data_IF_821858392108
#
_entry.id   IF_821858392108
#
_cell.length_a   1.000
_cell.length_b   1.000
_cell.length_c   1.000
_cell.angle_alpha   90.00
_cell.angle_beta   90.00
_cell.angle_gamma   90.00
#
_symmetry.space_group_name_H-M   'P 1'
#
loop_
_entity.id
_entity.type
_entity.pdbx_description
1 polymer ?
#
# COMPACT_ATOMS: atom_id res chain seq x y z
N UNK A 1 17.05 -1.64 -0.81
CA UNK A 1 17.29 -0.85 -2.57
C UNK A 1 16.50 0.88 -2.79
N UNK A 2 15.60 0.55 -2.03
CA UNK A 2 14.82 2.08 -2.52
C UNK A 2 15.56 3.00 -2.22
N UNK A 3 16.07 3.12 -0.37
CA UNK A 3 16.70 4.40 0.08
C UNK A 3 18.06 4.49 -0.89
N UNK A 4 18.41 3.65 -1.44
CA UNK A 4 20.02 3.79 -2.45
C UNK A 4 19.48 4.80 -3.56
N UNK A 5 18.56 4.17 -3.89
CA UNK A 5 18.32 4.70 -5.19
C UNK A 5 17.27 6.29 -5.18
N UNK A 6 16.61 7.00 -3.56
CA UNK A 6 16.48 8.02 -3.48
C UNK A 6 17.60 9.20 -3.24
N UNK A 7 18.51 8.28 -2.18
CA UNK A 7 19.79 9.34 -2.34
C UNK A 7 20.84 9.22 -3.45
N UNK A 8 20.54 8.52 -4.45
CA UNK A 8 21.65 8.70 -5.84
C UNK A 8 21.24 9.28 -6.29
N UNK A 9 19.69 9.17 -6.88
CA UNK A 9 18.92 9.82 -7.90
C UNK A 9 18.13 10.56 -6.57
N UNK A 10 18.42 11.96 -5.98
CA UNK A 10 17.56 12.84 -4.90
C UNK A 10 16.61 13.65 -5.46
N UNK A 11 16.28 13.46 -6.67
CA UNK A 11 14.82 14.42 -7.35
C UNK A 11 14.21 13.38 -8.63
N UNK A 12 12.54 13.21 -8.10
CA UNK A 12 11.79 13.92 -6.71
C UNK A 12 12.44 13.24 -5.33
N UNK A 13 12.71 13.84 -4.51
CA UNK A 13 12.70 13.53 -3.42
C UNK A 13 11.59 12.59 -2.50
N UNK A 14 11.95 11.36 -2.45
CA UNK A 14 11.07 10.27 -1.88
C UNK A 14 11.15 9.90 -0.26
N UNK A 15 12.15 11.12 0.38
CA UNK A 15 11.94 10.71 1.79
C UNK A 15 12.43 11.96 2.37
N UNK A 16 11.39 12.33 3.49
CA UNK A 16 11.96 13.93 4.17
C UNK A 16 13.45 14.26 4.28
N UNK A 17 13.60 15.15 4.28
CA UNK A 17 15.13 16.10 4.74
C UNK A 17 15.19 15.87 5.64
N UNK A 18 14.34 16.22 6.58
CA UNK A 18 14.79 15.96 8.22
C UNK A 18 14.80 14.89 8.84
N UNK A 19 16.09 14.98 9.77
CA UNK A 19 16.03 13.14 10.47
C UNK A 19 14.94 12.37 10.87
N UNK A 20 13.90 13.54 12.02
CA UNK A 20 13.09 13.18 12.43
C UNK A 20 12.16 12.57 11.38
N UNK A 21 11.17 13.14 10.43
CA UNK A 21 10.70 12.82 9.59
C UNK A 21 10.73 11.44 8.79
N UNK A 22 12.34 11.87 8.36
CA UNK A 22 13.00 10.26 7.73
C UNK A 22 12.75 8.93 8.11
N UNK A 23 13.00 9.07 10.11
CA UNK A 23 12.76 8.28 10.87
C UNK A 23 11.17 7.99 11.01
N UNK A 24 10.15 8.46 11.32
CA UNK A 24 8.89 8.59 10.88
C UNK A 24 8.87 7.77 9.32
N UNK A 25 9.17 8.11 8.78
CA UNK A 25 8.94 7.37 7.49
C UNK A 25 9.55 5.85 7.05
N UNK A 26 10.55 5.49 7.90
CA UNK A 26 10.81 4.46 8.05
C UNK A 26 10.12 3.43 8.68
N UNK A 27 9.96 4.29 10.02
CA UNK A 27 8.76 3.77 11.15
C UNK A 27 7.55 2.63 10.23
N UNK A 28 7.27 3.43 9.17
CA UNK A 28 6.00 3.58 8.68
C UNK A 28 5.89 2.39 7.31
N UNK A 29 7.32 2.33 6.75
CA UNK A 29 7.29 1.12 5.80
C UNK A 29 7.62 0.09 6.61
N UNK A 30 8.32 -0.08 7.76
CA UNK A 30 8.79 -0.85 8.98
C UNK A 30 6.99 -1.64 9.06
N UNK A 31 6.14 -0.66 9.81
CA UNK A 31 4.61 -0.74 10.10
C UNK A 31 3.93 -1.70 8.78
N UNK A 32 3.99 -1.47 7.52
CA UNK A 32 3.61 -1.57 6.11
C UNK A 32 3.65 -3.29 5.73
N UNK A 33 5.50 -3.83 5.85
CA UNK A 33 5.72 -4.61 5.99
C UNK A 33 5.24 -5.62 6.72
N UNK A 34 5.58 -5.53 8.18
CA UNK A 34 4.55 -5.99 9.47
C UNK A 34 3.36 -6.28 9.26
N UNK A 35 2.79 -5.36 9.59
CA UNK A 35 1.05 -5.25 9.71
C UNK A 35 0.58 -5.92 8.75
N UNK A 36 0.52 -5.12 7.84
CA UNK A 36 0.24 -5.74 6.05
C UNK A 36 0.85 -6.49 4.93
N UNK A 37 1.78 -6.17 4.68
CA UNK A 37 2.18 -7.50 3.98
C UNK A 37 2.72 -8.90 4.01
N UNK A 38 2.86 -8.98 5.23
CA UNK A 38 2.86 -10.34 6.56
C UNK A 38 1.78 -11.09 6.12
N UNK A 39 0.51 -9.82 6.28
CA UNK A 39 -1.10 -10.53 6.15
C UNK A 39 -1.53 -10.59 4.80
N UNK A 40 -0.78 -10.08 3.96
CA UNK A 40 -1.14 -10.55 2.06
C UNK A 40 -0.38 -11.70 2.00
N UNK A 41 1.17 -11.81 3.25
CA UNK A 41 1.81 -13.59 2.41
C UNK A 41 0.81 -14.44 3.04
N UNK A 42 0.43 -14.28 4.14
CA UNK A 42 -0.22 -15.33 5.06
C UNK A 42 -1.58 -15.89 4.07
N UNK A 43 -1.98 -14.78 3.56
CA UNK A 43 -3.11 -15.07 2.63
C UNK A 43 -2.87 -16.27 1.64
N UNK A 44 -1.74 -15.85 0.80
CA UNK A 44 -1.33 -16.14 -0.55
C UNK A 44 -1.19 -17.53 0.06
N UNK A 45 -0.14 -17.92 1.35
CA UNK A 45 0.36 -19.67 1.78
C UNK A 45 -0.91 -20.33 2.08
N UNK A 46 -2.17 -19.16 2.30
CA UNK A 46 -3.24 -20.63 2.77
C UNK A 46 -4.42 -20.59 1.66
N UNK A 47 -4.07 -19.66 1.04
CA UNK A 47 -4.87 -19.97 -0.86
C UNK A 47 -3.92 -21.61 -1.25
N UNK A 48 -2.93 -21.37 -0.85
CA UNK A 48 -1.99 -22.11 -2.02
C UNK A 48 -2.20 -23.88 -1.23
N UNK A 49 -2.42 -23.62 0.25
CA UNK A 49 -2.49 -25.04 1.04
C UNK A 49 -4.06 -25.29 0.74
N UNK A 50 -4.72 -24.81 0.27
CA UNK A 50 -6.49 -25.05 -0.25
C UNK A 50 -7.27 -24.94 1.78
N UNK A 51 -6.12 -24.14 2.29
CA UNK A 51 -6.85 -23.49 3.67
C UNK A 51 -7.93 -21.96 3.48
N UNK A 52 -9.16 -22.36 3.39
CA UNK A 52 -10.03 -21.27 2.99
C UNK A 52 -10.18 -20.91 4.44
N UNK A 53 -10.17 -21.17 5.67
CA UNK A 53 -10.68 -20.84 6.82
C UNK A 53 -9.81 -19.75 7.06
N UNK A 54 -8.85 -20.26 7.30
CA UNK A 54 -7.31 -19.74 7.49
C UNK A 54 -7.46 -18.18 6.36
N UNK A 55 -7.67 -18.20 5.26
CA UNK A 55 -7.45 -17.24 4.22
C UNK A 55 -8.42 -16.01 4.70
N UNK A 56 -9.53 -16.30 4.75
CA UNK A 56 -10.54 -15.62 5.24
C UNK A 56 -10.38 -14.90 6.66
N UNK A 57 -10.23 -15.53 7.41
CA UNK A 57 -9.60 -14.50 8.76
C UNK A 57 -8.47 -13.96 8.93
N UNK A 58 -7.78 -13.81 8.06
CA UNK A 58 -6.62 -13.19 7.74
C UNK A 58 -6.98 -12.06 6.68
N UNK A 59 -7.58 -12.32 5.81
CA UNK A 59 -8.71 -11.25 4.72
C UNK A 59 -9.14 -10.48 5.68
N UNK A 60 -10.13 -11.02 6.26
CA UNK A 60 -10.79 -9.95 7.25
C UNK A 60 -9.76 -9.12 8.42
N UNK A 61 -8.88 -9.26 8.81
CA UNK A 61 -7.89 -8.92 9.18
C UNK A 61 -7.63 -7.96 8.66
N UNK A 62 -6.83 -8.10 7.63
CA UNK A 62 -6.11 -6.73 6.96
C UNK A 62 -7.20 -5.78 6.16
N UNK A 63 -8.33 -6.32 5.75
CA UNK A 63 -9.60 -5.80 5.53
C UNK A 63 -9.75 -4.38 6.49
N UNK A 64 -9.52 -5.04 7.78
CA UNK A 64 -10.42 -4.15 8.58
C UNK A 64 -9.25 -3.62 9.28
N UNK A 65 -7.82 -3.68 9.07
CA UNK A 65 -6.49 -2.36 9.23
C UNK A 65 -6.77 -1.59 8.61
N UNK A 66 -6.79 -1.99 6.75
CA UNK A 66 -7.11 -1.26 5.99
C UNK A 66 -8.12 0.05 5.93
N UNK A 67 -8.94 -0.66 6.39
CA UNK A 67 -10.27 0.28 6.93
C UNK A 67 -10.47 1.36 8.09
N UNK A 68 -9.43 0.75 9.13
CA UNK A 68 -8.90 1.82 10.59
C UNK A 68 -8.37 3.00 9.93
N UNK A 69 -7.43 3.26 8.64
CA UNK A 69 -6.69 3.96 8.21
C UNK A 69 -7.32 4.86 7.30
N UNK A 70 -8.21 4.03 6.76
CA UNK A 70 -8.86 5.42 6.06
C UNK A 70 -9.23 7.10 5.87
N UNK A 71 -9.37 7.20 7.45
CA UNK A 71 -9.47 8.80 7.74
C UNK A 71 -8.08 9.37 7.46
N UNK A 72 -6.96 9.09 7.74
CA UNK A 72 -5.92 9.38 7.19
C UNK A 72 -5.91 10.33 5.97
N UNK A 73 -6.05 9.93 4.97
CA UNK A 73 -6.50 10.07 3.61
C UNK A 73 -7.72 11.09 2.85
N UNK A 74 -8.14 11.72 4.79
CA UNK A 74 -8.94 12.53 4.15
C UNK A 74 -8.52 13.83 4.69
N UNK A 75 -7.70 13.83 6.02
CA UNK A 75 -6.41 14.92 6.01
C UNK A 75 -4.93 15.42 5.33
N UNK A 76 -4.64 14.08 4.67
CA UNK A 76 -3.43 14.10 4.00
C UNK A 76 -3.90 13.53 2.72
N UNK A 77 -2.90 13.79 1.37
CA UNK A 77 -3.24 13.89 -0.12
C UNK A 77 -2.28 11.96 0.02
N UNK A 78 -1.07 11.83 0.54
CA UNK A 78 -0.34 11.05 0.67
C UNK A 78 -0.69 10.22 2.02
N UNK A 79 -0.25 8.64 2.35
CA UNK A 79 0.00 7.90 3.68
C UNK A 79 1.02 9.19 4.86
N UNK A 80 0.16 9.46 5.70
CA UNK A 80 0.97 10.37 6.62
C UNK A 80 1.91 11.46 6.01
N UNK A 81 1.69 11.65 4.98
CA UNK A 81 2.19 12.68 4.35
C UNK A 81 1.21 13.92 3.00
N UNK A 82 2.20 15.31 2.62
CA UNK A 82 1.31 16.29 2.16
C UNK A 82 1.96 15.94 0.55
N UNK A 83 3.22 15.34 0.49
CA UNK A 83 4.02 14.93 -0.61
C UNK A 83 4.23 13.10 -0.66
N UNK A 84 4.09 12.93 -2.30
CA UNK A 84 4.38 11.64 -2.41
C UNK A 84 5.92 10.96 -1.93
N UNK A 85 6.39 10.09 -1.13
CA UNK A 85 7.29 9.28 -0.56
C UNK A 85 7.08 7.75 -1.03
N UNK A 86 8.41 7.26 -0.37
CA UNK A 86 8.50 6.28 -0.35
C UNK A 86 7.61 5.27 0.71
N UNK A 87 7.12 5.65 1.59
CA UNK A 87 5.73 4.98 2.45
C UNK A 87 4.98 4.24 1.12
N UNK A 88 4.06 5.64 0.31
CA UNK A 88 3.42 5.05 -0.43
C UNK A 88 4.11 4.32 -1.98
N UNK A 89 4.93 4.04 -2.21
CA UNK A 89 5.84 3.05 -3.16
C UNK A 89 5.64 1.71 -2.35
N UNK A 90 5.83 1.87 -0.78
CA UNK A 90 5.30 0.20 -0.24
C UNK A 90 4.19 0.17 -0.08
N UNK A 91 2.89 0.86 -0.07
CA UNK A 91 2.11 0.91 0.25
C UNK A 91 1.37 0.12 -1.50
N UNK A 92 1.06 1.09 -2.61
CA UNK A 92 1.19 1.41 -3.52
C UNK A 92 0.88 -0.22 -4.13
N UNK A 93 1.71 -1.20 -4.41
CA UNK A 93 1.52 -2.71 -4.78
C UNK A 93 0.57 -3.66 -4.38
N UNK A 94 0.70 -3.50 -2.29
CA UNK A 94 -0.51 -4.27 -1.82
C UNK A 94 -1.86 -3.49 -2.29
N UNK A 95 -2.55 -2.65 -2.07
CA UNK A 95 -3.50 -2.06 -2.73
C UNK A 95 -4.36 -2.20 -4.08
N UNK A 96 -2.88 -2.39 -4.65
CA UNK A 96 -3.47 -2.65 -6.51
C UNK A 96 -3.52 -4.36 -6.48
N UNK A 97 -3.40 -4.99 -5.91
CA UNK A 97 -3.47 -6.66 -5.41
C UNK A 97 -4.49 -6.89 -4.57
N UNK A 98 -4.94 -6.42 -4.50
CA UNK A 98 -6.32 -6.62 -3.20
C UNK A 98 -7.60 -7.28 -4.07
N UNK A 99 -7.57 -7.01 -5.31
CA UNK A 99 -8.97 -7.96 -5.96
C UNK A 99 -8.03 -9.42 -5.53
N UNK A 100 -6.90 -9.46 -6.50
CA UNK A 100 -6.19 -10.94 -6.14
C UNK A 100 -6.52 -11.78 -4.75
N UNK A 101 -6.13 -10.83 -3.28
CA UNK A 101 -6.24 -11.65 -2.46
C UNK A 101 -7.58 -11.94 -1.87
N UNK A 102 -8.90 -11.18 -2.42
CA UNK A 102 -9.89 -11.76 -2.47
C UNK A 102 -10.20 -10.61 -1.16
N UNK A 103 -10.08 -9.41 -1.09
CA UNK A 103 -10.61 -8.47 -0.40
C UNK A 103 -11.12 -7.29 -1.50
N UNK A 104 -12.20 -7.12 -1.02
CA UNK A 104 -12.88 -5.93 -1.21
C UNK A 104 -13.15 -4.92 0.14
N UNK A 105 -12.86 -3.28 -0.26
CA UNK A 105 -12.62 -2.58 0.63
C UNK A 105 -14.01 -2.35 0.45
N UNK A 106 -14.96 -1.99 1.53
CA UNK A 106 -16.28 -0.87 1.48
C UNK A 106 -16.23 0.36 1.16
N UNK A 107 -16.41 0.54 0.00
CA UNK A 107 -16.20 2.12 -1.00
C UNK A 107 -17.07 3.37 0.06
N UNK A 108 -18.35 2.55 0.73
CA UNK A 108 -19.16 3.57 1.05
C UNK A 108 -18.74 4.29 2.56
N UNK A 109 -17.74 3.35 3.17
CA UNK A 109 -16.96 3.46 4.44
C UNK A 109 -15.51 4.15 4.32
N UNK A 110 -14.93 3.86 3.18
CA UNK A 110 -14.08 3.65 2.99
C UNK A 110 -13.11 5.39 1.56
N UNK A 111 -14.36 6.09 1.77
CA UNK A 111 -14.22 6.67 0.64
C UNK A 111 -12.83 7.71 0.78
N UNK A 112 -11.98 8.19 1.73
CA UNK A 112 -11.07 9.01 1.66
C UNK A 112 -9.49 8.11 1.28
N UNK A 113 -10.04 6.56 1.68
CA UNK A 113 -8.98 5.68 1.23
C UNK A 113 -9.02 5.36 -0.53
N UNK A 114 -10.01 5.06 -0.80
CA UNK A 114 -10.78 5.07 -2.02
C UNK A 114 -10.34 5.91 -3.14
N UNK A 115 -9.93 7.65 -2.58
CA UNK A 115 -9.46 8.28 -3.07
C UNK A 115 -8.22 8.40 -3.73
N UNK A 116 -7.58 8.16 -2.03
CA UNK A 116 -6.13 7.88 -2.43
C UNK A 116 -5.40 6.50 -2.93
N UNK A 117 -6.33 5.32 -3.76
CA UNK A 117 -6.13 4.59 -3.81
C UNK A 117 -6.13 5.19 -5.49
N UNK A 118 -7.24 5.37 -6.51
CA UNK A 118 -7.60 6.25 -7.31
C UNK A 118 -6.23 7.38 -7.70
N UNK A 119 -5.95 8.45 -6.93
CA UNK A 119 -5.11 9.53 -7.31
C UNK A 119 -3.74 8.97 -7.05
N UNK A 120 -3.28 7.42 -6.41
CA UNK A 120 -2.17 6.56 -6.48
C UNK A 120 -2.07 6.02 -7.95
N UNK A 121 -2.78 5.32 -8.36
CA UNK A 121 -3.02 4.75 -9.10
C UNK A 121 -2.82 5.54 -10.67
N UNK A 122 -3.77 6.75 -10.65
CA UNK A 122 -3.70 7.66 -11.87
C UNK A 122 -1.89 8.43 -12.46
N UNK A 123 -1.36 8.29 -11.44
CA UNK A 123 -0.02 8.59 -11.21
C UNK A 123 0.95 7.92 -12.77
N UNK A 124 1.22 8.58 -13.73
CA UNK A 124 2.04 8.39 -14.73
C UNK A 124 3.24 7.32 -14.47
N UNK A 125 3.81 7.97 -13.32
CA UNK A 125 4.75 7.11 -12.55
C UNK A 125 4.64 5.73 -12.34
N UNK A 126 3.44 5.32 -11.41
CA UNK A 126 2.41 4.39 -11.21
C UNK A 126 2.26 3.37 -12.25
N UNK A 127 1.64 4.00 -13.73
CA UNK A 127 1.37 3.41 -14.87
C UNK A 127 2.65 2.75 -15.64
N UNK A 128 3.37 3.33 -15.58
CA UNK A 128 4.79 3.07 -16.23
C UNK A 128 5.20 2.09 -15.58
N UNK A 129 4.97 1.76 -13.56
CA UNK A 129 5.47 0.73 -12.88
C UNK A 129 4.84 -0.63 -12.85
N UNK A 130 4.05 -0.61 -13.88
CA UNK A 130 3.29 -1.61 -14.03
C UNK A 130 3.49 -2.69 -15.61
N UNK A 131 3.94 -3.93 -15.06
CA UNK A 131 3.87 -4.99 -15.83
C UNK A 131 3.08 -5.72 -16.75
N UNK A 132 2.89 -6.29 -17.82
CA UNK A 132 1.58 -6.64 -18.09
C UNK A 132 1.05 -7.53 -17.31
N UNK A 133 1.69 -8.38 -17.07
CA UNK A 133 0.73 -9.56 -15.58
C UNK A 133 -0.16 -8.73 -14.60
N UNK A 134 0.40 -7.59 -14.34
CA UNK A 134 -0.15 -6.44 -13.30
C UNK A 134 -1.20 -5.67 -13.96
N UNK A 135 -1.18 -5.36 -15.02
CA UNK A 135 -2.38 -4.60 -15.73
C UNK A 135 -3.11 -5.71 -15.77
N UNK A 136 -3.30 -6.55 -16.37
CA UNK A 136 -4.31 -7.84 -16.00
C UNK A 136 -4.93 -8.63 -14.79
N UNK A 137 -4.59 -7.51 -13.65
CA UNK A 137 -5.13 -7.69 -12.37
C UNK A 137 -6.49 -7.38 -12.44
N UNK A 138 -6.34 -6.17 -12.69
CA UNK A 138 -7.26 -5.07 -12.68
C UNK A 138 -8.35 -4.76 -14.33
N UNK A 139 -7.81 -5.36 -15.42
CA UNK A 139 -8.35 -5.19 -16.47
C UNK A 139 -10.14 -6.33 -16.48
#
# INVERSE_FOLDING_TARGET
>A
MMEYLDERFPHPPLLPVYPVARAESRLYMYRIQRDWCDLADKIIEASMADDEDTAEEVRKELRDSLVSISPIFADKPFFMSEEFTLVDCCLAPLLWRLPLLGIDIPEEQCKPLVKYMERLFERESFQISLSEAEREMRD
#
